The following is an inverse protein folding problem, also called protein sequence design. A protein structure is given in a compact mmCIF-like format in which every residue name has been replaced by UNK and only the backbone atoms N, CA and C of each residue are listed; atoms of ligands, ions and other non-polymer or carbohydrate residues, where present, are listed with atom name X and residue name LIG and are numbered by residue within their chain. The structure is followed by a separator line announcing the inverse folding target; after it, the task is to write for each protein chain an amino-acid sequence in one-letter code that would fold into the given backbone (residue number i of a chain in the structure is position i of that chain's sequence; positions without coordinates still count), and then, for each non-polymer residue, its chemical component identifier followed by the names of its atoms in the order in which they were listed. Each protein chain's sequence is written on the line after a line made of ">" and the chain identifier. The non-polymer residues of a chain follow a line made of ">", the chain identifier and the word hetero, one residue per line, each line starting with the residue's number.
data_IF_172985904912
#
_entry.id   IF_172985904912
#
_cell.length_a   1.000
_cell.length_b   1.000
_cell.length_c   1.000
_cell.angle_alpha   90.00
_cell.angle_beta   90.00
_cell.angle_gamma   90.00
#
_symmetry.space_group_name_H-M   'P 1'
#
loop_
_entity.id
_entity.type
_entity.pdbx_description
1 polymer ?
#
# COMPACT_ATOMS: atom_id res chain seq x y z
N UNK A 1 -11.80 -29.83 2.37
CA UNK A 1 -10.93 -28.34 2.38
C UNK A 1 -9.52 -28.29 3.17
N UNK A 2 -8.82 -28.31 2.41
CA UNK A 2 -7.35 -28.69 2.41
C UNK A 2 -6.84 -27.34 3.68
N UNK A 3 -6.35 -28.17 4.96
CA UNK A 3 -5.37 -27.52 5.76
C UNK A 3 -3.79 -26.98 4.47
N UNK A 4 -3.72 -26.06 4.36
CA UNK A 4 -2.92 -25.59 3.65
C UNK A 4 -1.69 -25.87 5.14
N UNK A 5 -0.51 -26.64 4.35
CA UNK A 5 0.92 -26.52 5.09
C UNK A 5 1.51 -25.36 5.01
N UNK A 6 2.10 -24.68 5.46
CA UNK A 6 2.96 -23.63 5.80
C UNK A 6 4.23 -24.25 5.41
N UNK A 7 4.29 -24.16 4.18
CA UNK A 7 6.10 -24.59 4.12
C UNK A 7 7.09 -23.61 4.44
N UNK A 8 7.94 -24.37 5.38
CA UNK A 8 8.64 -23.87 5.45
C UNK A 8 9.83 -23.48 4.73
N UNK A 9 9.92 -22.07 4.52
CA UNK A 9 11.29 -21.35 3.66
C UNK A 9 10.92 -20.19 2.78
N UNK A 10 9.91 -19.16 3.09
CA UNK A 10 9.61 -18.11 2.54
C UNK A 10 10.86 -16.87 2.98
N UNK A 11 12.10 -17.71 2.04
CA UNK A 11 13.43 -16.62 2.61
C UNK A 11 13.70 -15.93 0.63
N UNK A 12 12.98 -14.93 1.10
CA UNK A 12 13.42 -13.89 -0.31
C UNK A 12 15.07 -13.44 -0.59
N UNK A 13 15.97 -13.57 -1.61
CA UNK A 13 17.19 -13.56 -1.86
C UNK A 13 16.91 -11.64 -2.47
N UNK A 14 17.62 -10.78 -2.48
CA UNK A 14 17.46 -9.60 -2.68
C UNK A 14 18.60 -9.47 -3.25
N UNK A 15 19.18 -8.62 -4.53
CA UNK A 15 20.59 -8.49 -4.97
C UNK A 15 20.51 -7.00 -4.36
N UNK A 16 21.63 -6.67 -4.31
CA UNK A 16 21.88 -5.21 -4.11
C UNK A 16 23.26 -4.97 -4.30
N UNK A 17 23.87 -3.78 -4.85
CA UNK A 17 25.32 -3.29 -5.16
C UNK A 17 25.94 -3.49 -3.87
N UNK A 18 27.43 -4.08 -4.25
CA UNK A 18 28.08 -4.37 -3.41
C UNK A 18 28.59 -3.03 -1.74
N UNK A 19 28.41 -1.80 -2.68
CA UNK A 19 28.20 -0.42 -1.69
C UNK A 19 27.25 -0.78 -0.49
N UNK A 20 26.07 -0.39 -0.76
CA UNK A 20 24.79 -0.92 -0.33
C UNK A 20 24.95 -1.92 1.01
N UNK A 21 25.39 -2.79 0.37
CA UNK A 21 25.62 -4.24 0.99
C UNK A 21 26.70 -4.05 2.36
N UNK A 22 28.11 -3.71 1.48
CA UNK A 22 28.99 -3.58 2.91
C UNK A 22 28.34 -2.31 3.94
N UNK A 23 27.93 -1.07 3.67
CA UNK A 23 26.91 -0.50 4.64
C UNK A 23 25.79 -0.79 5.73
N UNK A 24 25.23 -1.93 5.01
CA UNK A 24 23.92 -2.24 5.44
C UNK A 24 24.67 -3.79 6.51
N UNK A 25 25.72 -4.50 6.11
CA UNK A 25 26.33 -5.39 6.96
C UNK A 25 27.52 -4.80 8.10
N UNK A 26 27.66 -3.41 7.80
CA UNK A 26 28.54 -2.87 8.82
C UNK A 26 27.23 -1.90 9.99
N UNK A 27 26.07 -1.95 9.48
CA UNK A 27 25.06 -1.73 10.70
C UNK A 27 24.66 -2.96 10.90
N UNK A 28 24.09 -3.83 10.65
CA UNK A 28 24.37 -4.97 10.60
C UNK A 28 24.80 -5.81 12.18
N UNK A 29 26.32 -5.56 11.95
CA UNK A 29 27.55 -5.91 12.86
C UNK A 29 27.61 -4.80 14.35
N UNK A 30 26.90 -3.74 13.77
CA UNK A 30 27.18 -2.82 14.61
C UNK A 30 25.81 -2.92 15.66
N UNK A 31 24.63 -3.43 15.30
CA UNK A 31 23.47 -3.34 16.21
C UNK A 31 23.39 -4.87 16.52
N UNK A 32 24.63 -5.63 16.11
CA UNK A 32 24.64 -6.93 16.53
C UNK A 32 23.26 -7.76 17.01
N UNK A 33 22.35 -7.55 16.02
CA UNK A 33 21.24 -8.47 15.26
C UNK A 33 21.15 -8.97 13.79
N UNK A 34 20.72 -9.83 13.40
CA UNK A 34 20.50 -10.50 12.20
C UNK A 34 19.98 -9.74 11.55
N UNK A 35 20.54 -10.08 9.68
CA UNK A 35 20.06 -9.00 8.65
C UNK A 35 18.42 -8.98 8.47
N UNK A 36 18.04 -9.68 8.82
CA UNK A 36 16.54 -10.19 8.89
C UNK A 36 15.64 -9.84 9.47
N UNK A 37 16.31 -9.54 10.95
CA UNK A 37 15.57 -8.81 11.72
C UNK A 37 15.60 -7.24 11.44
N UNK A 38 16.86 -6.44 11.31
CA UNK A 38 16.69 -5.38 10.96
C UNK A 38 16.38 -4.61 9.95
N UNK A 39 16.17 -5.75 8.85
CA UNK A 39 14.91 -5.72 7.52
C UNK A 39 13.57 -5.66 7.90
N UNK A 40 13.05 -6.77 8.87
CA UNK A 40 11.51 -6.81 9.44
C UNK A 40 11.66 -5.92 10.46
N UNK A 41 12.41 -4.87 11.28
CA UNK A 41 11.71 -3.68 12.47
C UNK A 41 11.52 -2.82 11.45
N UNK A 42 12.55 -2.48 9.86
CA UNK A 42 12.26 -1.26 8.94
C UNK A 42 11.03 -1.64 8.68
N UNK A 43 11.11 -2.51 7.80
CA UNK A 43 9.17 -2.67 7.61
C UNK A 43 8.34 -2.44 8.30
N UNK A 44 7.70 -2.94 9.66
CA UNK A 44 7.24 -2.99 10.69
C UNK A 44 6.90 -1.29 11.02
N UNK A 45 8.71 -0.25 11.18
CA UNK A 45 8.66 1.11 10.62
C UNK A 45 7.51 1.42 10.04
N UNK A 46 8.09 1.03 8.82
CA UNK A 46 7.68 1.60 7.55
C UNK A 46 6.34 1.62 7.26
N UNK A 47 5.84 0.23 7.90
CA UNK A 47 4.33 0.10 7.92
C UNK A 47 3.40 0.46 9.16
N UNK A 48 3.87 1.47 10.01
CA UNK A 48 3.92 2.14 10.65
C UNK A 48 3.46 3.48 11.06
N UNK A 49 4.23 4.42 9.93
CA UNK A 49 4.27 5.37 9.44
C UNK A 49 3.88 5.60 8.06
N UNK A 50 3.31 4.64 7.31
CA UNK A 50 2.47 4.76 6.15
C UNK A 50 0.91 4.83 6.62
N UNK A 51 0.80 5.98 6.75
CA UNK A 51 -0.99 6.37 6.67
C UNK A 51 -2.01 5.50 6.32
N UNK A 52 -2.13 4.12 6.84
CA UNK A 52 -2.99 3.20 6.57
C UNK A 52 -4.12 4.18 5.25
N UNK A 53 -4.14 4.24 4.41
CA UNK A 53 -4.92 5.04 3.26
C UNK A 53 -5.89 4.07 3.61
N UNK A 54 -6.67 3.37 4.75
CA UNK A 54 -7.51 2.18 4.08
C UNK A 54 -8.06 3.16 3.67
N UNK A 55 -9.06 2.94 2.24
CA UNK A 55 -10.07 4.06 1.57
C UNK A 55 -11.30 4.16 2.81
N UNK A 56 -12.00 5.48 2.96
CA UNK A 56 -12.87 4.81 3.80
C UNK A 56 -13.98 5.17 2.91
N UNK A 57 -14.81 4.06 3.10
CA UNK A 57 -15.87 3.47 2.22
C UNK A 57 -17.00 4.25 2.33
N UNK A 58 -17.04 4.88 3.21
CA UNK A 58 -18.30 5.70 3.78
C UNK A 58 -18.02 6.97 2.99
N UNK A 59 -16.98 7.24 3.05
CA UNK A 59 -16.58 8.89 2.70
C UNK A 59 -17.00 8.86 0.58
N UNK A 60 -16.19 7.58 0.22
CA UNK A 60 -16.73 6.76 -1.44
C UNK A 60 -17.78 6.99 -1.42
N UNK A 61 -18.77 6.10 -1.20
CA UNK A 61 -19.65 6.28 -0.80
C UNK A 61 -20.62 7.45 -1.17
N UNK A 62 -20.30 8.43 -0.09
CA UNK A 62 -21.12 10.06 -0.32
C UNK A 62 -20.44 10.72 -1.60
N UNK A 63 -18.61 10.48 -1.84
CA UNK A 63 -18.52 11.20 -3.34
C UNK A 63 -19.25 10.06 -4.32
N UNK A 64 -19.25 9.55 -4.41
CA UNK A 64 -20.12 9.14 -5.59
C UNK A 64 -21.21 8.99 -5.79
N UNK A 65 -22.26 9.08 -4.81
CA UNK A 65 -23.67 9.79 -4.71
C UNK A 65 -23.72 11.00 -5.03
N UNK A 66 -22.95 11.94 -4.49
CA UNK A 66 -22.77 13.38 -5.32
C UNK A 66 -22.58 13.78 -6.64
N UNK A 67 -21.72 12.44 -6.82
CA UNK A 67 -21.30 12.65 -8.52
C UNK A 67 -22.46 12.33 -9.12
N UNK A 68 -23.42 11.20 -8.68
CA UNK A 68 -24.46 10.86 -9.84
C UNK A 68 -25.41 12.21 -9.36
N UNK A 69 -25.84 12.54 -9.03
CA UNK A 69 -26.68 14.11 -8.50
C UNK A 69 -25.93 15.44 -9.28
N UNK A 70 -24.76 14.90 -9.54
CA UNK A 70 -23.86 16.54 -10.77
C UNK A 70 -23.83 15.96 -12.41
N UNK A 71 -24.27 15.00 -12.52
CA UNK A 71 -24.06 13.99 -13.71
C UNK A 71 -26.02 14.02 -14.00
N UNK A 72 -26.68 14.21 -13.19
CA UNK A 72 -28.02 14.29 -13.33
C UNK A 72 -28.36 15.54 -13.47
N UNK A 73 -27.97 16.20 -13.15
CA UNK A 73 -28.45 18.09 -13.69
C UNK A 73 -27.91 18.41 -14.81
N UNK A 74 -26.30 17.63 -14.93
CA UNK A 74 -25.84 18.00 -16.45
C UNK A 74 -26.37 17.50 -17.52
N UNK A 75 -27.22 16.02 -17.25
CA UNK A 75 -27.46 15.95 -18.21
C UNK A 75 -29.30 16.11 -18.54
N UNK A 76 -29.91 16.47 -17.84
CA UNK A 76 -31.19 17.77 -17.40
C UNK A 76 -30.84 18.59 -18.37
N UNK A 77 -29.44 19.58 -18.21
CA UNK A 77 -29.06 20.79 -18.75
C UNK A 77 -28.56 20.68 -19.61
N UNK A 78 -28.19 19.56 -20.61
CA UNK A 78 -27.98 18.98 -22.06
C UNK A 78 -28.95 18.47 -22.77
N UNK A 79 -30.03 18.12 -21.84
CA UNK A 79 -30.99 17.88 -22.96
C UNK A 79 -32.10 19.05 -23.04
N UNK A 80 -32.45 19.69 -21.99
CA UNK A 80 -32.94 21.06 -22.19
C UNK A 80 -32.14 22.32 -23.20
N UNK A 81 -30.66 22.13 -22.96
CA UNK A 81 -30.32 23.00 -24.63
C UNK A 81 -30.29 22.03 -25.62
N UNK A 82 -30.32 20.89 -25.54
CA UNK A 82 -30.22 20.06 -27.33
C UNK A 82 -31.99 19.88 -27.61
N UNK A 83 -33.25 20.41 -26.77
CA UNK A 83 -34.59 20.16 -27.47
C UNK A 83 -34.78 22.09 -27.59
N UNK A 84 -33.94 22.81 -27.54
CA UNK A 84 -34.63 24.25 -27.78
C UNK A 84 -33.67 24.51 -29.36
#
# INVERSE_FOLDING_TARGET
>A
MAKQELSKDDRLVVRIDKQTKDEFMARVDAEGKNASEIVLAWVREYLAQEPKRIPDITQMYADLEHLKSKIAVLEDEVTKKSAA
#
